data_IF_927639024339
#
_entry.id   IF_927639024339
#
_cell.length_a   1.000
_cell.length_b   1.000
_cell.length_c   1.000
_cell.angle_alpha   90.00
_cell.angle_beta   90.00
_cell.angle_gamma   90.00
#
_symmetry.space_group_name_H-M   'P 1'
#
loop_
_entity.id
_entity.type
_entity.pdbx_description
1 polymer ?
#
# COMPACT_ATOMS: atom_id res chain seq x y z
N UNK A 1 25.45 16.54 -7.53
CA UNK A 1 25.82 14.99 -8.02
C UNK A 1 25.99 14.16 -6.18
N UNK A 2 25.38 12.85 -6.81
CA UNK A 2 25.62 11.79 -6.10
C UNK A 2 24.00 10.88 -5.83
N UNK A 3 23.41 10.74 -6.50
CA UNK A 3 22.46 9.03 -6.82
C UNK A 3 21.90 8.78 -5.55
N UNK A 4 20.94 8.54 -5.11
CA UNK A 4 20.45 7.82 -4.62
C UNK A 4 18.70 7.46 -5.55
N UNK A 5 18.78 7.08 -6.99
CA UNK A 5 17.62 6.11 -7.98
C UNK A 5 17.76 4.87 -7.71
N UNK A 6 16.66 4.05 -6.41
CA UNK A 6 16.84 2.94 -5.77
C UNK A 6 15.13 2.82 -5.76
N UNK A 7 14.42 3.75 -5.32
CA UNK A 7 12.91 3.70 -5.00
C UNK A 7 12.17 4.94 -6.18
N UNK A 8 11.65 4.66 -6.89
CA UNK A 8 10.79 5.45 -7.68
C UNK A 8 9.85 5.68 -6.44
N UNK A 9 9.59 7.55 -6.39
CA UNK A 9 9.12 7.98 -5.11
C UNK A 9 7.42 7.94 -5.47
N UNK A 10 6.81 6.92 -4.96
CA UNK A 10 5.44 6.67 -5.06
C UNK A 10 4.54 7.09 -5.49
N UNK A 11 4.66 8.49 -4.42
CA UNK A 11 3.60 9.47 -4.28
C UNK A 11 3.12 10.55 -5.51
N UNK A 12 4.16 10.45 -6.54
CA UNK A 12 4.23 11.37 -8.07
C UNK A 12 2.87 11.16 -8.57
N UNK A 13 2.21 10.02 -8.43
CA UNK A 13 0.38 9.34 -9.08
C UNK A 13 -0.66 9.67 -8.40
N UNK A 14 -0.62 10.59 -7.35
CA UNK A 14 -1.35 10.69 -6.68
C UNK A 14 -2.61 11.67 -6.77
N UNK A 15 -2.47 11.94 -8.12
CA UNK A 15 -3.23 13.29 -8.92
C UNK A 15 -5.11 12.82 -9.44
N UNK A 16 -5.75 11.96 -8.82
CA UNK A 16 -6.64 11.61 -9.00
C UNK A 16 -7.42 11.41 -8.16
N UNK A 17 -8.37 12.58 -7.50
CA UNK A 17 -9.50 12.38 -6.73
C UNK A 17 -10.95 12.15 -6.59
N UNK A 18 -10.39 11.01 -6.13
CA UNK A 18 -12.42 10.27 -5.82
C UNK A 18 -12.67 10.24 -4.51
N UNK A 19 -14.16 10.83 -4.21
CA UNK A 19 -14.90 10.81 -3.46
C UNK A 19 -14.26 10.38 -2.32
N UNK A 20 -13.64 11.34 -1.20
CA UNK A 20 -13.57 10.57 0.33
C UNK A 20 -14.64 9.60 1.00
N UNK A 21 -14.35 8.27 1.14
CA UNK A 21 -15.25 7.42 2.15
C UNK A 21 -14.77 8.14 3.85
N UNK A 22 -15.27 8.05 4.86
CA UNK A 22 -15.36 8.44 6.41
C UNK A 22 -14.08 7.87 6.76
N UNK A 23 -13.12 8.73 6.82
CA UNK A 23 -11.99 8.63 6.98
C UNK A 23 -11.25 7.46 7.86
N UNK A 24 -11.97 7.08 8.96
CA UNK A 24 -11.52 5.77 9.71
C UNK A 24 -12.07 4.46 8.64
N UNK A 25 -10.92 4.00 8.43
CA UNK A 25 -10.83 2.54 7.73
C UNK A 25 -11.29 2.83 6.22
N UNK A 26 -10.74 4.13 5.85
CA UNK A 26 -10.57 5.20 4.79
C UNK A 26 -9.75 4.32 3.71
N UNK A 27 -9.73 4.16 2.53
CA UNK A 27 -8.64 3.52 1.21
C UNK A 27 -7.39 4.51 1.67
N UNK A 28 -7.47 5.86 1.19
CA UNK A 28 -6.48 6.43 1.88
C UNK A 28 -5.50 6.04 3.36
N UNK A 29 -5.70 5.85 4.16
CA UNK A 29 -5.47 5.22 5.80
C UNK A 29 -5.12 3.70 5.60
N UNK A 30 -5.42 3.00 5.17
CA UNK A 30 -5.02 1.49 4.77
C UNK A 30 -4.28 1.80 3.51
N UNK A 31 -4.03 2.55 2.53
CA UNK A 31 -3.25 3.06 1.63
C UNK A 31 -1.89 3.01 2.34
N UNK A 32 -1.81 4.41 2.64
CA UNK A 32 -0.58 5.14 3.87
C UNK A 32 -0.37 3.95 4.57
N UNK A 33 -1.00 3.31 5.68
CA UNK A 33 -0.36 2.16 6.74
C UNK A 33 0.43 0.96 6.07
N UNK A 34 -0.14 0.62 4.65
CA UNK A 34 0.85 -0.72 4.08
C UNK A 34 1.78 -0.45 3.44
N UNK A 35 2.14 1.09 2.73
CA UNK A 35 3.02 2.02 2.54
C UNK A 35 4.25 2.40 3.50
N UNK A 36 3.99 2.15 4.74
CA UNK A 36 4.38 2.81 6.02
C UNK A 36 5.11 1.33 6.65
N UNK A 37 4.43 0.56 7.02
CA UNK A 37 4.92 -1.14 6.89
C UNK A 37 5.88 -1.35 5.81
N UNK A 38 5.46 -1.13 5.01
CA UNK A 38 7.02 -2.12 3.49
C UNK A 38 7.53 -0.70 3.54
N UNK A 39 8.06 0.10 4.18
CA UNK A 39 9.02 0.95 4.16
C UNK A 39 10.01 1.01 5.29
N UNK A 40 8.85 0.02 6.64
CA UNK A 40 9.53 -0.40 7.89
C UNK A 40 10.65 -1.80 7.68
N UNK A 41 9.42 -2.38 6.96
CA UNK A 41 9.65 -3.97 7.22
C UNK A 41 9.47 -4.09 5.26
N UNK A 42 10.73 -5.23 4.95
CA UNK A 42 11.27 -5.16 3.56
C UNK A 42 9.90 -6.11 2.79
N UNK A 43 9.70 -7.05 3.71
CA UNK A 43 7.84 -7.74 3.15
C UNK A 43 6.59 -7.93 4.09
N UNK A 44 6.18 -8.26 3.55
CA UNK A 44 4.43 -8.52 4.52
C UNK A 44 4.19 -9.70 3.54
N UNK A 45 3.24 -10.28 4.85
CA UNK A 45 2.39 -11.61 4.84
C UNK A 45 1.05 -10.70 4.01
N UNK A 46 0.51 -11.53 3.38
CA UNK A 46 -0.96 -10.81 2.61
C UNK A 46 -2.40 -11.31 3.29
N UNK A 47 -1.88 -12.41 4.08
CA UNK A 47 -2.88 -12.62 5.25
C UNK A 47 -3.06 -12.05 5.97
N UNK A 48 -2.01 -11.72 6.56
CA UNK A 48 -1.44 -10.57 7.81
C UNK A 48 -2.16 -9.45 7.90
N UNK A 49 -2.09 -9.05 6.33
CA UNK A 49 -2.62 -8.04 5.76
C UNK A 49 -3.91 -7.19 6.96
N UNK A 50 -5.34 -7.64 6.71
CA UNK A 50 -6.35 -7.13 7.32
C UNK A 50 -6.22 -7.24 8.94
N UNK A 51 -5.56 -8.11 9.78
CA UNK A 51 -5.05 -7.45 11.01
C UNK A 51 -3.95 -5.96 11.22
N UNK A 52 -2.64 -6.33 10.32
CA UNK A 52 -2.23 -5.31 10.44
C UNK A 52 -2.87 -3.72 9.94
N UNK A 53 -3.92 -3.50 9.26
CA UNK A 53 -4.63 -2.46 8.67
C UNK A 53 -5.36 -2.25 9.43
N UNK A 54 -5.75 -3.42 10.27
CA UNK A 54 -6.65 -3.06 10.97
C UNK A 54 -8.42 -2.60 10.26
N UNK A 55 -8.57 -3.58 9.38
CA UNK A 55 -9.57 -3.22 8.15
C UNK A 55 -10.16 -4.62 7.75
N UNK A 56 -11.53 -4.45 7.53
CA UNK A 56 -12.17 -6.01 6.56
C UNK A 56 -11.19 -6.46 5.70
N UNK A 57 -10.73 -7.36 5.21
CA UNK A 57 -9.98 -8.53 4.66
C UNK A 57 -10.40 -7.83 3.20
N UNK A 58 -11.73 -7.87 2.69
CA UNK A 58 -12.23 -7.66 1.04
C UNK A 58 -11.90 -6.20 0.95
N UNK A 59 -11.62 -5.19 2.35
CA UNK A 59 -11.16 -3.96 1.53
C UNK A 59 -9.57 -3.69 1.93
N UNK A 60 -9.16 -4.54 2.51
CA UNK A 60 -7.48 -4.38 2.80
C UNK A 60 -6.91 -4.82 1.33
N UNK A 61 -7.54 -5.83 0.85
CA UNK A 61 -7.24 -6.59 -0.53
C UNK A 61 -7.70 -5.88 -1.69
N UNK A 62 -8.37 -5.39 -1.51
CA UNK A 62 -9.06 -4.33 -2.44
C UNK A 62 -8.11 -2.96 -2.71
N UNK A 63 -7.35 -2.55 -1.24
CA UNK A 63 -6.40 -1.66 -1.22
C UNK A 63 -5.22 -2.11 -2.00
N UNK A 64 -4.77 -3.57 -1.07
CA UNK A 64 -3.62 -3.86 -1.65
C UNK A 64 -3.64 -4.28 -3.80
N UNK A 65 -4.59 -4.74 -3.85
CA UNK A 65 -4.39 -4.90 -5.54
C UNK A 65 -4.38 -3.15 -6.25
N UNK A 66 -5.03 -2.44 -5.48
CA UNK A 66 -5.25 -1.08 -5.61
C UNK A 66 -3.40 -0.46 -6.21
N UNK A 67 -2.54 -1.04 -5.18
CA UNK A 67 -1.21 -0.26 -4.93
C UNK A 67 -0.31 -1.53 -6.18
N UNK A 68 -0.71 -2.71 -5.76
CA UNK A 68 -0.34 -3.28 -7.16
C UNK A 68 -0.34 -2.74 -8.64
N UNK A 69 -1.57 -2.65 -9.02
CA UNK A 69 -1.93 -1.63 -9.98
C UNK A 69 -0.75 -0.93 -10.59
N UNK A 70 -1.00 0.38 -9.29
CA UNK A 70 -0.31 1.29 -9.42
C UNK A 70 1.08 1.47 -9.48
N UNK A 71 1.97 -0.06 -9.28
CA UNK A 71 3.25 -0.60 -9.45
C UNK A 71 3.90 0.14 -8.17
N UNK A 72 3.42 0.55 -7.22
CA UNK A 72 4.04 1.21 -5.93
C UNK A 72 4.28 -0.24 -4.75
N UNK A 73 3.60 -1.03 -5.56
CA UNK A 73 3.91 -2.44 -4.23
C UNK A 73 4.29 -4.07 -5.20
N UNK A 74 4.70 -4.39 -5.05
CA UNK A 74 4.61 -5.85 -5.81
C UNK A 74 4.30 -7.36 -4.65
N UNK A 75 3.59 -7.94 -5.60
CA UNK A 75 3.16 -9.18 -4.63
C UNK A 75 3.74 -10.45 -5.68
N UNK A 76 4.40 -11.27 -4.51
CA UNK A 76 4.95 -12.79 -4.42
C UNK A 76 4.09 -13.77 -3.88
N UNK A 77 3.56 -14.20 -4.14
CA UNK A 77 2.55 -15.56 -3.65
C UNK A 77 1.79 -14.67 -2.71
N UNK A 78 2.19 -15.09 -1.53
CA UNK A 78 1.51 -14.79 -0.13
C UNK A 78 2.47 -13.18 0.22
N UNK A 79 3.45 -13.32 -0.72
CA UNK A 79 4.32 -12.00 0.50
C UNK A 79 4.24 -10.88 -0.45
N UNK A 80 3.89 -9.74 0.13
CA UNK A 80 4.37 -8.39 -0.26
C UNK A 80 5.32 -6.93 0.15
N UNK A 81 5.91 -7.02 -1.13
CA UNK A 81 7.52 -5.64 -1.53
C UNK A 81 7.44 -4.88 -1.65
N UNK A 82 8.13 -3.87 -2.00
CA UNK A 82 8.46 -2.89 -2.30
C UNK A 82 9.49 -3.20 -3.48
#
# INVERSE_FOLDING_TARGET
>A
VYLKSIVSNPSRRSRHYVKQSPFEGSRRQIRGMIMAMLAKRRYLVVGALPALVRAPAPRAYSVMEALCREGLIKRSGQMLMI
#
